data_IF_527430184163
#
_entry.id   IF_527430184163
#
_cell.length_a   1.000
_cell.length_b   1.000
_cell.length_c   1.000
_cell.angle_alpha   90.00
_cell.angle_beta   90.00
_cell.angle_gamma   90.00
#
_symmetry.space_group_name_H-M   'P 1'
#
loop_
_entity.id
_entity.type
_entity.pdbx_description
1 polymer ?
#
# COMPACT_ATOMS: atom_id res chain seq x y z
N UNK A 1 7.88 3.46 20.51
CA UNK A 1 8.10 2.85 19.24
C UNK A 1 7.43 1.23 19.09
N UNK A 2 7.00 0.58 18.37
CA UNK A 2 6.62 -1.00 18.23
C UNK A 2 7.95 -1.54 17.88
N UNK A 3 8.43 -2.81 18.81
CA UNK A 3 9.07 -3.28 18.06
C UNK A 3 8.92 -4.11 17.16
N UNK A 4 9.82 -4.13 16.19
CA UNK A 4 9.66 -4.80 14.26
C UNK A 4 9.10 -6.35 14.86
N UNK A 5 9.41 -6.56 15.85
CA UNK A 5 8.93 -8.72 16.16
C UNK A 5 7.43 -8.06 16.02
N UNK A 6 7.09 -6.94 16.88
CA UNK A 6 5.20 -6.77 17.20
C UNK A 6 4.76 -6.85 15.87
N UNK A 7 5.63 -5.77 15.12
CA UNK A 7 4.52 -4.88 14.28
C UNK A 7 4.19 -6.50 12.95
N UNK A 8 5.57 -7.09 12.95
CA UNK A 8 5.06 -8.41 12.05
C UNK A 8 4.09 -9.13 12.38
N UNK A 9 4.02 -9.47 14.38
CA UNK A 9 3.24 -10.26 14.11
C UNK A 9 1.58 -10.06 14.39
N UNK A 10 1.65 -8.72 14.91
CA UNK A 10 -0.05 -8.28 14.38
C UNK A 10 -0.54 -8.01 13.33
N UNK A 11 0.67 -7.69 12.16
CA UNK A 11 0.52 -8.42 10.41
C UNK A 11 -0.15 -9.43 10.08
N UNK A 12 0.94 -10.38 10.95
CA UNK A 12 0.25 -11.64 10.83
C UNK A 12 -0.91 -11.61 10.96
N UNK A 13 -1.06 -11.90 12.51
CA UNK A 13 -2.68 -12.00 12.88
C UNK A 13 -3.57 -11.09 12.00
N UNK A 14 -3.42 -10.15 11.27
CA UNK A 14 -4.49 -9.44 10.45
C UNK A 14 -4.45 -10.29 8.96
N UNK A 15 -3.44 -11.05 8.75
CA UNK A 15 -3.16 -11.80 7.55
C UNK A 15 -4.47 -13.38 8.16
N UNK A 16 -3.67 -13.35 9.41
CA UNK A 16 -4.80 -15.04 9.56
C UNK A 16 -6.24 -14.97 10.03
N UNK A 17 -6.95 -13.55 10.27
CA UNK A 17 -7.98 -13.25 10.08
C UNK A 17 -8.56 -13.08 8.75
N UNK A 18 -7.95 -12.97 7.82
CA UNK A 18 -8.51 -12.22 6.67
C UNK A 18 -8.68 -13.57 5.73
N UNK A 19 -7.51 -14.56 6.07
CA UNK A 19 -7.63 -15.70 5.12
C UNK A 19 -9.23 -16.49 5.65
N UNK A 20 -9.43 -16.83 6.41
CA UNK A 20 -10.44 -17.57 6.86
C UNK A 20 -11.62 -17.37 6.88
N UNK A 21 -11.89 -15.67 6.68
CA UNK A 21 -13.01 -14.49 6.28
C UNK A 21 -13.77 -15.27 5.38
N UNK A 22 -13.42 -15.96 4.20
CA UNK A 22 -13.58 -15.86 2.70
C UNK A 22 -13.53 -17.58 2.58
N UNK A 23 -14.48 -17.91 2.19
CA UNK A 23 -15.08 -19.09 1.25
C UNK A 23 -15.29 -19.62 -0.03
N UNK A 24 -15.18 -18.75 -0.62
CA UNK A 24 -14.93 -18.76 -2.32
C UNK A 24 -13.85 -17.90 -2.66
N UNK A 25 -13.20 -18.13 -3.72
CA UNK A 25 -12.14 -17.30 -4.28
C UNK A 25 -12.81 -16.03 -4.91
N UNK A 26 -13.77 -16.18 -5.29
CA UNK A 26 -15.01 -14.99 -6.00
C UNK A 26 -15.63 -14.13 -4.65
N UNK A 27 -15.57 -14.53 -3.70
CA UNK A 27 -15.67 -13.48 -2.31
C UNK A 27 -14.35 -12.36 -2.05
N UNK A 28 -13.67 -13.12 -2.69
CA UNK A 28 -11.91 -12.08 -2.17
C UNK A 28 -11.89 -10.40 -3.03
N UNK A 29 -12.26 -9.91 -2.06
CA UNK A 29 -11.58 -8.64 -3.29
C UNK A 29 -10.27 -8.24 -2.95
N UNK A 30 -10.10 -7.03 -3.78
CA UNK A 30 -8.62 -6.15 -3.75
C UNK A 30 -8.29 -5.77 -2.12
N UNK A 31 -8.72 -5.47 -1.69
CA UNK A 31 -8.68 -4.94 -0.34
C UNK A 31 -8.22 -6.14 0.95
N UNK A 32 -9.04 -7.17 0.45
CA UNK A 32 -8.28 -8.84 1.14
C UNK A 32 -6.98 -9.23 0.54
N UNK A 33 -6.85 -9.08 -0.39
CA UNK A 33 -5.34 -9.92 -1.25
C UNK A 33 -4.13 -8.69 -0.84
N UNK A 34 -4.53 -7.35 -0.89
CA UNK A 34 -3.79 -6.29 -0.43
C UNK A 34 -3.08 -6.41 0.98
N UNK A 35 -4.01 -6.88 1.87
CA UNK A 35 -3.70 -7.34 2.74
C UNK A 35 -1.86 -8.16 3.37
N UNK A 36 -2.56 -9.43 2.48
CA UNK A 36 -1.45 -10.30 1.91
C UNK A 36 0.34 -10.15 0.96
N UNK A 37 -0.39 -9.26 0.54
CA UNK A 37 0.57 -8.83 -0.46
C UNK A 37 1.33 -7.50 -0.17
N UNK A 38 0.60 -6.30 0.91
CA UNK A 38 1.79 -5.58 1.45
C UNK A 38 2.31 -6.43 2.35
N UNK A 39 2.11 -7.24 3.43
CA UNK A 39 2.53 -8.06 4.16
C UNK A 39 3.91 -8.56 3.63
N UNK A 40 3.80 -9.14 2.30
CA UNK A 40 4.77 -9.95 1.85
C UNK A 40 5.55 -9.06 1.03
N UNK A 41 5.44 -7.79 0.41
CA UNK A 41 5.97 -6.95 0.24
C UNK A 41 6.72 -6.10 1.59
N UNK A 42 6.49 -5.91 2.63
CA UNK A 42 7.19 -4.87 3.37
C UNK A 42 8.27 -6.26 4.60
N UNK A 43 7.75 -7.44 4.04
CA UNK A 43 8.56 -8.38 5.79
C UNK A 43 9.52 -9.56 4.64
N UNK A 44 9.69 -9.15 3.39
CA UNK A 44 10.47 -10.75 2.56
C UNK A 44 11.99 -10.05 2.71
N UNK A 45 12.08 -9.06 3.58
CA UNK A 45 13.74 -8.54 3.62
C UNK A 45 14.08 -9.56 5.26
N UNK A 46 14.12 -10.47 5.46
CA UNK A 46 13.92 -10.93 6.70
C UNK A 46 15.39 -10.71 7.53
N UNK A 47 16.08 -10.36 7.54
CA UNK A 47 17.62 -9.61 7.76
C UNK A 47 17.09 -8.60 8.60
N UNK A 48 16.28 -7.88 8.60
CA UNK A 48 16.04 -6.83 9.90
C UNK A 48 15.31 -7.52 10.68
N UNK A 49 14.69 -8.94 10.86
CA UNK A 49 14.20 -9.30 12.08
C UNK A 49 15.22 -10.11 13.03
N UNK A 50 16.54 -10.03 12.46
CA UNK A 50 17.71 -10.35 13.21
C UNK A 50 18.42 -9.28 13.91
N UNK A 51 18.28 -8.11 13.68
CA UNK A 51 18.77 -7.15 13.96
C UNK A 51 17.67 -6.12 14.95
N UNK A 52 16.60 -6.42 14.77
CA UNK A 52 15.64 -6.59 15.82
C UNK A 52 15.67 -7.02 16.79
N UNK A 53 16.17 -8.37 17.13
CA UNK A 53 15.97 -9.77 18.16
C UNK A 53 17.09 -9.06 18.29
N UNK A 54 18.21 -8.49 18.21
CA UNK A 54 19.44 -8.63 18.79
C UNK A 54 19.73 -7.20 19.68
N UNK A 55 18.98 -6.42 18.98
CA UNK A 55 18.46 -5.05 19.60
C UNK A 55 18.04 -4.98 21.02
N UNK A 56 16.58 -6.20 20.78
CA UNK A 56 15.80 -5.84 21.93
C UNK A 56 16.07 -7.01 23.01
N UNK A 57 17.54 -7.96 22.76
CA UNK A 57 18.36 -9.05 23.42
C UNK A 57 18.96 -8.06 24.41
N UNK A 58 19.52 -7.12 23.82
CA UNK A 58 20.82 -6.51 24.48
C UNK A 58 19.67 -5.81 25.80
N UNK A 59 18.57 -4.58 25.00
CA UNK A 59 17.41 -4.15 25.97
C UNK A 59 16.27 -4.64 26.85
N UNK A 60 16.29 -6.38 26.71
CA UNK A 60 15.63 -7.11 27.84
C UNK A 60 15.44 -8.41 27.42
N UNK A 61 15.65 -9.42 27.69
CA UNK A 61 15.86 -10.68 27.28
C UNK A 61 14.37 -11.25 27.43
N UNK A 62 13.57 -11.24 28.19
CA UNK A 62 12.48 -11.29 29.26
C UNK A 62 11.37 -11.23 27.88
N UNK A 63 11.37 -9.66 27.54
CA UNK A 63 10.63 -9.01 26.68
C UNK A 63 10.86 -9.50 24.88
N UNK A 64 11.87 -10.20 24.99
CA UNK A 64 12.17 -10.86 23.50
C UNK A 64 11.48 -11.57 23.34
N UNK A 65 11.82 -12.70 25.01
CA UNK A 65 11.17 -14.27 24.44
C UNK A 65 9.70 -13.69 24.95
N UNK A 66 9.10 -13.03 25.44
CA UNK A 66 7.75 -13.09 25.07
C UNK A 66 6.90 -12.34 23.87
N UNK A 67 7.56 -11.35 23.05
CA UNK A 67 7.16 -10.74 21.74
C UNK A 67 7.16 -11.93 20.89
N UNK A 68 8.67 -12.35 21.00
CA UNK A 68 9.40 -14.05 19.75
C UNK A 68 8.17 -14.96 19.94
N UNK A 69 7.58 -14.96 21.12
CA UNK A 69 7.00 -15.97 21.33
C UNK A 69 5.09 -15.63 20.70
N UNK A 70 4.79 -14.66 21.07
CA UNK A 70 3.98 -14.53 20.08
C UNK A 70 3.87 -14.05 18.75
N UNK A 71 5.24 -13.98 17.70
CA UNK A 71 5.28 -14.51 16.51
C UNK A 71 5.50 -15.68 16.35
N UNK A 72 5.61 -16.41 17.25
CA UNK A 72 5.61 -18.32 17.17
C UNK A 72 4.55 -18.63 16.93
N UNK A 73 3.39 -18.90 17.50
CA UNK A 73 1.76 -18.36 17.75
C UNK A 73 1.19 -18.02 16.63
N UNK A 74 1.43 -16.88 16.09
CA UNK A 74 0.92 -16.26 15.08
C UNK A 74 1.03 -16.99 13.65
N UNK A 75 2.39 -17.14 13.99
CA UNK A 75 3.03 -18.39 12.36
C UNK A 75 2.54 -19.76 12.63
N UNK A 76 2.48 -20.64 13.57
CA UNK A 76 1.79 -21.70 13.96
C UNK A 76 0.21 -21.44 13.52
N UNK A 77 -0.93 -20.45 13.58
CA UNK A 77 -1.80 -20.69 13.50
C UNK A 77 -2.10 -19.56 11.95
N UNK A 78 -0.76 -19.37 10.91
CA UNK A 78 -1.24 -19.05 10.08
C UNK A 78 -0.55 -20.53 8.82
N UNK A 79 0.46 -21.36 9.75
CA UNK A 79 0.10 -22.73 8.57
C UNK A 79 -0.80 -23.63 8.65
N UNK A 80 -1.46 -23.20 9.58
CA UNK A 80 -3.04 -24.54 10.39
C UNK A 80 -4.32 -23.80 9.59
N UNK A 81 -4.18 -22.74 8.57
CA UNK A 81 -4.85 -22.25 7.50
C UNK A 81 -5.11 -23.22 6.26
N UNK A 82 -6.30 -22.94 5.55
CA UNK A 82 -6.66 -23.48 4.45
C UNK A 82 -6.18 -22.67 3.46
N UNK A 83 -4.90 -22.90 2.75
CA UNK A 83 -4.97 -21.71 1.64
C UNK A 83 -5.56 -22.19 0.38
N UNK A 84 -6.19 -22.86 0.01
CA UNK A 84 -6.54 -23.81 -1.41
C UNK A 84 -7.49 -22.74 -1.89
N UNK A 85 -8.42 -21.90 -1.36
CA UNK A 85 -9.13 -21.25 -2.16
C UNK A 85 -7.92 -20.03 -2.44
N UNK A 86 -6.96 -19.25 -1.68
CA UNK A 86 -6.00 -18.28 -1.99
C UNK A 86 -4.56 -18.29 -3.30
N UNK A 87 -4.71 -19.67 -3.38
CA UNK A 87 -4.05 -20.13 -3.87
C UNK A 87 -4.83 -20.34 -5.61
N UNK A 88 -6.15 -20.20 -5.99
CA UNK A 88 -6.56 -19.93 -6.52
C UNK A 88 -7.09 -18.04 -7.29
N UNK A 89 -6.73 -17.40 -6.63
CA UNK A 89 -6.89 -16.15 -7.09
C UNK A 89 -6.14 -15.96 -8.18
N UNK A 90 -6.43 -15.44 -9.12
CA UNK A 90 -6.20 -14.23 -10.60
C UNK A 90 -5.40 -12.46 -9.91
N UNK A 91 -4.55 -12.96 -8.58
CA UNK A 91 -4.40 -11.78 -7.97
C UNK A 91 -3.43 -10.55 -9.53
N UNK A 92 -3.14 -10.71 -10.78
CA UNK A 92 -2.62 -9.99 -11.63
C UNK A 92 -3.87 -9.39 -12.04
N UNK A 93 -4.97 -10.53 -12.44
CA UNK A 93 -6.39 -9.69 -13.14
C UNK A 93 -7.24 -8.69 -12.06
N UNK A 94 -7.08 -9.81 -10.49
CA UNK A 94 -7.52 -8.06 -9.47
C UNK A 94 -6.62 -6.83 -9.52
N UNK A 95 -5.47 -6.84 -9.74
CA UNK A 95 -4.51 -5.67 -9.31
C UNK A 95 -4.91 -5.09 -10.61
N UNK A 96 -5.11 -5.19 -11.73
CA UNK A 96 -5.42 -4.45 -13.24
C UNK A 96 -6.72 -4.24 -13.37
N UNK A 97 -7.49 -4.73 -12.62
CA UNK A 97 -9.09 -4.18 -12.80
C UNK A 97 -9.30 -3.31 -11.65
N UNK A 98 -8.45 -3.28 -10.88
CA UNK A 98 -8.53 -1.99 -9.66
C UNK A 98 -8.37 -0.81 -9.97
N UNK A 99 -6.85 -0.97 -10.34
CA UNK A 99 -6.41 0.26 -11.31
C UNK A 99 -6.93 0.95 -12.24
N UNK A 100 -7.36 0.01 -13.33
CA UNK A 100 -8.32 0.09 -14.43
C UNK A 100 -9.34 1.54 -14.20
N UNK A 101 -10.23 0.96 -12.88
CA UNK A 101 -10.98 2.26 -12.04
C UNK A 101 -10.54 3.27 -11.65
N UNK A 102 -9.52 3.30 -10.56
CA UNK A 102 -8.81 4.56 -10.61
C UNK A 102 -8.30 5.36 -11.49
N UNK A 103 -7.60 4.84 -12.69
CA UNK A 103 -7.55 5.48 -13.89
C UNK A 103 -8.76 5.92 -14.50
N UNK A 104 -9.65 5.27 -14.82
CA UNK A 104 -10.74 6.11 -15.25
C UNK A 104 -11.70 7.65 -14.67
N UNK A 105 -10.95 7.26 -13.43
CA UNK A 105 -11.86 8.80 -12.40
C UNK A 105 -10.18 10.00 -12.75
N UNK A 106 -9.29 9.24 -12.92
CA UNK A 106 -7.94 10.39 -13.08
C UNK A 106 -8.51 10.74 -14.13
N UNK A 107 -8.79 10.10 -15.03
CA UNK A 107 -9.28 10.38 -16.76
C UNK A 107 -10.34 12.02 -16.94
N UNK A 108 -11.19 11.36 -16.17
CA UNK A 108 -12.55 11.77 -16.17
C UNK A 108 -12.23 13.66 -15.47
N UNK A 109 -11.14 14.03 -14.77
CA UNK A 109 -10.64 14.54 -14.19
C UNK A 109 -9.64 15.55 -14.81
N UNK A 110 -8.78 14.95 -15.38
CA UNK A 110 -7.54 15.63 -16.31
C UNK A 110 -8.44 15.93 -17.58
N UNK A 111 -9.62 15.43 -17.92
CA UNK A 111 -10.33 15.86 -19.25
C UNK A 111 -10.76 16.98 -18.80
N UNK A 112 -11.68 17.19 -18.03
CA UNK A 112 -12.46 18.00 -17.41
C UNK A 112 -11.50 19.63 -17.39
N UNK A 113 -10.25 19.44 -16.79
CA UNK A 113 -9.13 20.48 -16.74
C UNK A 113 -8.57 20.58 -17.96
N UNK A 114 -8.54 19.91 -19.25
CA UNK A 114 -7.81 19.91 -20.12
C UNK A 114 -8.86 21.10 -21.35
N UNK A 115 -10.13 20.64 -20.85
CA UNK A 115 -11.20 21.52 -22.01
C UNK A 115 -11.01 23.42 -21.35
N UNK A 116 -10.97 23.40 -19.82
CA UNK A 116 -10.93 24.63 -19.64
C UNK A 116 -9.75 25.43 -19.93
N UNK A 117 -8.44 24.49 -19.63
CA UNK A 117 -7.40 24.79 -20.49
C UNK A 117 -6.98 25.51 -21.68
N UNK A 118 -8.11 24.84 -22.55
CA UNK A 118 -7.93 25.05 -24.17
C UNK A 118 -8.53 25.87 -24.32
N UNK A 119 -10.07 26.36 -23.69
CA UNK A 119 -10.89 27.43 -23.63
C UNK A 119 -10.01 28.41 -23.04
N UNK A 120 -9.39 28.52 -22.09
CA UNK A 120 -8.09 29.48 -21.00
C UNK A 120 -7.37 30.23 -22.33
N UNK A 121 -7.01 28.79 -23.01
CA UNK A 121 -5.39 29.42 -24.25
C UNK A 121 -6.39 30.04 -25.06
N UNK A 122 -7.09 29.42 -25.88
CA UNK A 122 -7.67 30.39 -27.14
C UNK A 122 -8.32 31.46 -26.83
N UNK A 123 -8.96 32.23 -25.21
CA UNK A 123 -9.49 33.22 -25.30
C UNK A 123 -7.86 34.23 -24.69
N UNK A 124 -7.01 33.50 -24.25
CA UNK A 124 -5.55 34.16 -23.85
C UNK A 124 -4.94 34.50 -25.07
N UNK A 125 -5.02 34.10 -26.07
CA UNK A 125 -4.51 34.02 -27.46
C UNK A 125 -4.97 34.79 -28.46
N UNK A 126 -6.38 34.81 -28.07
CA UNK A 126 -6.82 36.27 -28.89
C UNK A 126 -6.94 37.40 -28.22
N UNK A 127 -6.79 37.54 -27.15
CA UNK A 127 -5.96 39.18 -26.71
C UNK A 127 -5.15 39.27 -26.50
N UNK A 128 -3.80 38.56 -26.95
CA UNK A 128 -2.73 38.88 -27.14
C UNK A 128 -2.74 39.35 -28.71
N UNK A 129 -3.87 39.24 -29.74
CA UNK A 129 -4.26 39.82 -30.85
C UNK A 129 -4.80 40.98 -31.02
N UNK A 130 -5.22 41.51 -29.85
CA UNK A 130 -6.41 42.50 -30.20
C UNK A 130 -5.83 44.09 -29.24
N UNK A 131 -6.25 45.15 -30.15
CA UNK A 131 -5.99 46.25 -29.07
C UNK A 131 -6.61 46.45 -28.02
N UNK A 132 -5.84 46.90 -27.07
CA UNK A 132 -6.35 46.84 -25.84
C UNK A 132 -7.40 47.64 -25.34
N UNK A 133 -7.52 49.03 -25.99
CA UNK A 133 -8.68 49.57 -25.91
C UNK A 133 -9.89 49.92 -26.16
N UNK A 134 -9.75 48.50 -26.70
CA UNK A 134 -11.56 48.11 -27.30
C UNK A 134 -12.41 47.75 -26.60
N UNK A 135 -14.01 48.12 -26.35
CA UNK A 135 -14.64 47.59 -25.85
C UNK A 135 -14.47 45.82 -25.68
N UNK A 136 -14.26 45.16 -26.76
CA UNK A 136 -14.24 43.78 -27.07
C UNK A 136 -13.02 42.96 -26.30
N UNK A 137 -12.02 43.82 -26.16
CA UNK A 137 -10.97 43.44 -25.15
C UNK A 137 -11.69 43.59 -23.64
N UNK A 138 -11.90 44.65 -23.57
CA UNK A 138 -12.16 44.78 -21.88
C UNK A 138 -13.04 43.00 -21.29
N UNK A 139 -14.50 42.89 -22.24
CA UNK A 139 -15.06 41.92 -21.92
C UNK A 139 -14.20 40.69 -22.09
N UNK A 140 -13.38 40.93 -23.73
CA UNK A 140 -12.69 39.11 -23.56
C UNK A 140 -12.04 38.78 -22.31
N UNK A 141 -11.13 39.85 -22.00
CA UNK A 141 -10.18 39.87 -20.93
C UNK A 141 -10.88 38.98 -19.26
N UNK A 142 -11.89 39.84 -18.89
CA UNK A 142 -12.66 39.67 -17.80
C UNK A 142 -13.02 37.94 -18.03
N UNK A 143 -13.58 37.37 -18.89
CA UNK A 143 -13.94 36.56 -19.42
C UNK A 143 -12.33 35.38 -19.09
N UNK A 144 -11.17 35.67 -19.57
CA UNK A 144 -10.41 35.07 -19.80
C UNK A 144 -9.72 34.87 -18.30
N UNK A 145 -9.97 35.87 -17.52
CA UNK A 145 -9.82 35.67 -16.19
C UNK A 145 -10.69 34.52 -15.37
N UNK A 146 -11.49 34.87 -15.80
CA UNK A 146 -12.49 33.63 -15.20
C UNK A 146 -12.37 32.37 -15.68
N UNK A 147 -12.07 32.07 -16.90
CA UNK A 147 -11.39 30.85 -17.82
C UNK A 147 -10.06 30.11 -17.07
N UNK A 148 -9.21 30.97 -16.60
CA UNK A 148 -8.28 30.86 -15.98
C UNK A 148 -8.56 30.44 -14.52
N UNK A 149 -8.91 31.08 -13.32
CA UNK A 149 -9.48 30.65 -12.60
C UNK A 149 -10.24 29.07 -12.28
N UNK A 150 -11.02 28.98 -13.50
CA UNK A 150 -11.59 27.95 -13.41
C UNK A 150 -10.98 26.89 -13.85
N UNK A 151 -10.06 26.88 -14.53
CA UNK A 151 -9.17 25.86 -15.20
C UNK A 151 -8.04 25.84 -13.99
N UNK A 152 -7.79 27.20 -12.83
CA UNK A 152 -6.90 26.49 -12.01
C UNK A 152 -7.75 25.56 -10.72
N UNK A 153 -9.20 25.58 -10.83
CA UNK A 153 -9.53 24.96 -9.56
C UNK A 153 -10.00 23.56 -9.83
N UNK A 154 -9.99 23.53 -11.41
CA UNK A 154 -10.06 21.80 -12.07
C UNK A 154 -8.60 21.34 -11.94
N UNK A 155 -7.53 22.16 -12.50
CA UNK A 155 -5.81 21.58 -12.36
C UNK A 155 -5.66 21.00 -10.97
N UNK A 156 -6.39 21.59 -10.04
CA UNK A 156 -6.24 21.72 -8.44
C UNK A 156 -6.18 20.66 -8.16
N UNK A 157 -8.29 20.15 -8.77
CA UNK A 157 -8.59 18.87 -8.13
C UNK A 157 -7.97 17.57 -9.16
N UNK A 158 -7.30 17.77 -10.30
CA UNK A 158 -6.65 16.89 -11.01
C UNK A 158 -5.67 16.57 -10.21
N UNK A 159 -4.38 17.15 -9.86
CA UNK A 159 -3.40 16.85 -8.69
C UNK A 159 -3.68 16.13 -8.02
N UNK A 160 -4.93 16.50 -6.97
CA UNK A 160 -5.10 15.54 -5.90
C UNK A 160 -5.62 14.27 -6.39
N UNK A 161 -6.33 14.08 -7.49
CA UNK A 161 -6.85 12.77 -7.99
C UNK A 161 -5.50 12.19 -8.44
N UNK A 162 -4.42 12.31 -8.87
CA UNK A 162 -3.27 11.93 -9.60
C UNK A 162 -2.56 11.45 -8.29
N UNK A 163 -2.60 12.30 -6.99
CA UNK A 163 -2.35 11.97 -6.05
C UNK A 163 -2.71 10.65 -5.25
N UNK A 164 -4.23 10.96 -5.39
CA UNK A 164 -4.51 9.51 -4.91
C UNK A 164 -4.37 8.16 -5.74
N UNK A 165 -4.67 8.36 -6.86
CA UNK A 165 -4.46 7.16 -8.16
C UNK A 165 -2.80 6.65 -8.31
N UNK A 166 -1.93 7.33 -7.88
CA UNK A 166 -0.61 7.28 -7.73
C UNK A 166 -0.15 6.40 -6.07
N UNK A 167 -1.02 6.69 -4.98
CA UNK A 167 -0.86 5.76 -3.98
C UNK A 167 -1.68 4.40 -4.28
N UNK A 168 -3.10 4.49 -4.90
CA UNK A 168 -3.50 3.34 -5.25
C UNK A 168 -2.63 2.59 -5.92
N UNK A 169 -2.27 2.87 -7.46
CA UNK A 169 -0.92 2.01 -8.20
C UNK A 169 0.26 1.47 -7.58
N UNK A 170 0.74 2.16 -6.23
CA UNK A 170 1.96 1.37 -5.46
C UNK A 170 1.38 0.47 -4.52
N UNK A 171 -0.18 0.29 -4.45
CA UNK A 171 -0.75 -0.97 -3.35
C UNK A 171 -0.93 -1.77 -4.46
N UNK A 172 -1.63 -1.51 -5.70
CA UNK A 172 -2.08 -2.43 -7.37
C UNK A 172 -0.45 -3.12 -7.30
N UNK A 173 0.87 -2.80 -7.66
CA UNK A 173 1.91 -3.04 -7.48
C UNK A 173 2.06 -4.45 -6.78
N UNK A 174 1.91 -4.26 -5.14
CA UNK A 174 2.19 -5.28 -4.51
C UNK A 174 1.42 -6.43 -4.50
N UNK A 175 -0.13 -6.06 -5.33
CA UNK A 175 -1.16 -7.28 -5.41
C UNK A 175 -0.51 -7.62 -6.79
N UNK A 176 -0.23 -6.89 -7.75
CA UNK A 176 0.19 -7.34 -9.31
C UNK A 176 1.20 -8.60 -9.09
N UNK A 177 2.36 -8.20 -8.40
CA UNK A 177 3.66 -9.20 -8.27
C UNK A 177 3.67 -9.96 -7.58
N UNK A 178 2.17 -10.35 -6.07
CA UNK A 178 2.06 -11.32 -5.08
C UNK A 178 1.32 -12.86 -5.98
N UNK A 179 2.26 -13.50 -5.23
CA UNK A 179 1.82 -14.87 -5.06
C UNK A 179 1.44 -15.94 -4.05
N UNK A 180 0.94 -16.79 -3.70
CA UNK A 180 -0.17 -17.11 -2.56
C UNK A 180 1.22 -18.16 -1.77
N UNK A 181 2.38 -18.79 -3.05
CA UNK A 181 3.23 -19.45 -2.74
C UNK A 181 4.47 -19.00 -1.70
N UNK A 182 4.62 -17.59 -2.41
CA UNK A 182 5.54 -16.65 -2.41
C UNK A 182 5.44 -16.38 -0.21
N UNK A 183 4.00 -15.87 0.11
CA UNK A 183 3.97 -15.84 1.48
C UNK A 183 3.99 -17.11 2.25
N UNK A 184 3.76 -18.34 1.31
CA UNK A 184 4.20 -19.29 2.30
C UNK A 184 5.58 -19.44 2.51
N UNK A 185 6.24 -19.56 1.26
CA UNK A 185 7.53 -19.43 1.71
C UNK A 185 8.54 -18.46 2.83
N UNK A 186 7.90 -17.16 2.35
CA UNK A 186 8.23 -16.45 3.69
C UNK A 186 7.74 -16.39 4.98
N UNK A 187 6.62 -17.03 5.29
CA UNK A 187 6.20 -17.55 6.85
C UNK A 187 7.12 -18.25 7.24
N UNK A 188 7.53 -19.79 6.39
CA UNK A 188 8.86 -20.66 6.44
C UNK A 188 10.01 -20.24 6.75
N UNK A 189 10.32 -19.06 6.33
CA UNK A 189 11.47 -18.31 6.25
C UNK A 189 11.97 -17.91 8.08
N UNK A 190 10.31 -16.64 8.50
CA UNK A 190 10.63 -16.62 9.17
C UNK A 190 10.39 -17.42 10.45
N UNK A 191 9.68 -18.11 10.17
CA UNK A 191 10.16 -19.78 11.15
C UNK A 191 10.92 -19.91 11.76
N UNK A 192 11.71 -20.20 10.73
CA UNK A 192 12.92 -20.47 10.78
C UNK A 192 14.02 -19.69 11.99
N UNK A 193 13.78 -18.31 11.72
CA UNK A 193 14.73 -17.12 12.10
C UNK A 193 14.23 -16.79 13.40
N UNK A 194 12.64 -17.17 13.75
CA UNK A 194 12.20 -17.13 15.67
C UNK A 194 11.97 -18.22 15.73
N UNK A 195 12.57 -19.00 15.62
CA UNK A 195 12.78 -20.43 16.19
C UNK A 195 14.29 -20.43 16.79
N UNK A 196 15.16 -19.99 15.85
CA UNK A 196 16.18 -19.62 16.36
C UNK A 196 16.94 -18.45 17.28
N UNK A 197 16.21 -17.58 17.27
CA UNK A 197 16.21 -16.55 18.17
C UNK A 197 16.01 -17.17 19.42
N UNK A 198 14.57 -17.85 19.42
CA UNK A 198 13.36 -18.33 20.88
C UNK A 198 15.36 -19.35 21.35
N UNK A 199 15.88 -20.14 20.61
CA UNK A 199 16.45 -20.87 21.06
C UNK A 199 17.60 -19.70 21.97
N UNK A 200 17.91 -19.05 21.25
CA UNK A 200 19.44 -18.19 21.77
C UNK A 200 18.80 -17.78 22.89
N UNK A 201 17.87 -16.97 22.96
CA UNK A 201 17.39 -15.96 24.09
C UNK A 201 17.02 -16.78 25.13
N UNK A 202 16.36 -18.05 25.24
CA UNK A 202 16.45 -19.01 26.61
C UNK A 202 17.93 -19.74 26.76
N UNK A 203 19.24 -19.54 25.81
CA UNK A 203 20.14 -19.87 26.67
C UNK A 203 20.41 -18.60 27.48
N UNK A 204 20.49 -17.37 26.53
CA UNK A 204 21.32 -16.08 27.37
C UNK A 204 20.77 -16.05 28.74
N UNK A 205 19.15 -16.12 28.57
CA UNK A 205 18.67 -15.97 30.38
C UNK A 205 18.80 -17.11 31.42
N UNK A 206 19.58 -18.18 30.99
CA UNK A 206 20.11 -19.07 31.40
C UNK A 206 21.50 -18.57 31.74
N UNK A 207 22.20 -17.97 31.24
CA UNK A 207 23.79 -17.34 31.27
C UNK A 207 23.44 -16.08 32.22
N UNK A 208 22.49 -15.11 32.31
CA UNK A 208 22.30 -14.12 33.03
C UNK A 208 21.57 -14.16 34.84
N UNK A 209 20.93 -15.55 34.74
CA UNK A 209 20.44 -16.39 35.90
C UNK A 209 21.81 -17.10 36.99
N UNK A 210 22.50 -16.99 36.55
CA UNK A 210 23.57 -17.60 36.89
C UNK A 210 24.61 -16.86 37.95
#
# INVERSE_FOLDING_TARGET
MANLIEEITNRLLLVNKTIPSKKAPEEIVFEDASVLAEFFADFQYTNHLIDAAEKQAQENIHALIECNGKLLDAIFSFKSLDLQIWKQVDYIRMAKKHDDINLKELRVVEEAATKLWKQYQSESNRLGMMPFDTPEFIQLDKKCDQSREDYYKAHELAEKQFDIYRKVMNKCAHVYYFEMQFLEILIDKIAHIAQSIMADAKRMEKEVGT
#
